data_IF_401053709897
#
_entry.id   IF_401053709897
#
_cell.length_a   1.000
_cell.length_b   1.000
_cell.length_c   1.000
_cell.angle_alpha   90.00
_cell.angle_beta   90.00
_cell.angle_gamma   90.00
#
_symmetry.space_group_name_H-M   'P 1'
#
loop_
_entity.id
_entity.type
_entity.pdbx_description
1 polymer ?
#
# COMPACT_ATOMS: atom_id res chain seq x y z
N UNK A 1 -44.58 -5.65 33.08
CA UNK A 1 -43.36 -5.03 33.80
C UNK A 1 -41.97 -4.73 32.79
N UNK A 2 -42.02 -3.54 31.94
CA UNK A 2 -41.25 -3.63 30.96
C UNK A 2 -39.57 -3.56 31.08
N UNK A 3 -38.96 -4.41 30.38
CA UNK A 3 -37.40 -4.42 30.17
C UNK A 3 -37.02 -4.38 28.76
N UNK A 4 -37.11 -3.53 28.37
CA UNK A 4 -36.96 -2.94 26.89
C UNK A 4 -36.71 -1.62 26.68
N UNK A 5 -34.86 -1.46 27.01
CA UNK A 5 -34.64 -0.18 27.06
C UNK A 5 -32.93 -0.87 27.81
N UNK A 6 -31.60 -0.59 26.83
CA UNK A 6 -30.84 -0.04 26.06
C UNK A 6 -29.88 -0.62 25.08
N UNK A 7 -30.23 -0.77 24.00
CA UNK A 7 -29.40 -0.81 22.41
C UNK A 7 -28.93 0.32 22.71
N UNK A 8 -27.71 0.76 23.15
CA UNK A 8 -26.61 1.79 23.25
C UNK A 8 -26.19 1.48 21.63
N UNK A 9 -26.97 2.86 20.61
CA UNK A 9 -26.70 3.08 19.68
C UNK A 9 -24.94 3.44 19.98
N UNK A 10 -23.94 2.98 19.35
CA UNK A 10 -22.45 3.00 19.43
C UNK A 10 -22.36 3.82 18.16
N UNK A 11 -22.62 5.29 19.32
CA UNK A 11 -22.01 6.55 18.10
C UNK A 11 -20.68 6.54 17.75
N UNK A 12 -19.91 6.29 17.03
CA UNK A 12 -18.55 6.14 16.02
C UNK A 12 -17.96 7.44 17.13
N UNK A 13 -17.22 7.52 17.38
CA UNK A 13 -16.26 8.29 18.39
C UNK A 13 -16.31 9.47 17.62
N UNK A 14 -16.42 10.87 18.14
CA UNK A 14 -16.18 12.24 17.76
C UNK A 14 -14.89 12.19 16.81
N UNK A 15 -14.53 12.84 15.79
CA UNK A 15 -13.07 12.51 14.85
C UNK A 15 -12.75 13.99 15.84
N UNK A 16 -11.19 14.25 15.91
CA UNK A 16 -10.59 15.17 16.62
C UNK A 16 -10.68 16.27 15.32
N UNK A 17 -11.28 17.72 15.47
CA UNK A 17 -11.26 18.57 14.30
C UNK A 17 -9.75 18.58 14.05
N UNK A 18 -8.37 18.31 14.13
CA UNK A 18 -7.53 18.67 14.03
C UNK A 18 -6.76 17.22 12.98
N UNK A 19 -7.86 16.23 12.74
CA UNK A 19 -7.74 15.61 11.78
C UNK A 19 -8.72 15.82 10.95
N UNK A 20 -9.57 16.51 10.87
CA UNK A 20 -10.56 16.97 9.65
C UNK A 20 -9.42 17.90 8.55
N UNK A 21 -9.72 17.32 7.52
CA UNK A 21 -8.73 18.25 6.70
C UNK A 21 -10.24 19.25 6.42
N UNK A 22 -8.75 20.54 6.08
CA UNK A 22 -9.27 21.83 5.42
C UNK A 22 -10.41 21.82 4.53
N UNK A 23 -11.38 22.54 3.66
CA UNK A 23 -12.38 21.73 2.91
C UNK A 23 -11.73 22.29 1.45
N UNK A 24 -10.73 23.11 1.14
CA UNK A 24 -10.05 23.35 0.49
C UNK A 24 -8.55 22.57 -0.05
N UNK A 25 -8.58 21.43 0.47
CA UNK A 25 -7.64 20.14 -0.01
C UNK A 25 -8.26 18.97 0.01
N UNK A 26 -9.54 18.69 0.51
CA UNK A 26 -10.47 17.61 0.50
C UNK A 26 -10.71 17.51 -1.08
N UNK A 27 -10.80 16.08 -1.38
CA UNK A 27 -10.68 15.65 -2.76
C UNK A 27 -12.05 15.79 -3.49
N UNK A 28 -12.29 16.47 -4.55
CA UNK A 28 -13.74 16.44 -5.23
C UNK A 28 -13.40 15.34 -5.58
N UNK A 29 -14.82 14.88 -5.29
CA UNK A 29 -15.35 13.58 -6.17
C UNK A 29 -15.19 13.87 -7.58
N UNK A 30 -15.81 14.69 -8.08
CA UNK A 30 -15.35 14.93 -9.87
C UNK A 30 -13.96 14.62 -10.24
N UNK A 31 -13.14 15.02 -9.92
CA UNK A 31 -11.24 15.35 -10.17
C UNK A 31 -11.05 13.32 -9.63
N UNK A 32 -11.72 12.93 -9.30
CA UNK A 32 -11.29 11.55 -9.16
C UNK A 32 -10.97 10.73 -10.16
N UNK A 33 -9.56 10.69 -10.91
CA UNK A 33 -9.35 9.78 -11.95
C UNK A 33 -9.23 8.60 -11.02
N UNK A 34 -10.14 7.41 -11.55
CA UNK A 34 -10.08 6.18 -11.24
C UNK A 34 -8.96 5.35 -12.02
N UNK A 35 -8.48 4.27 -11.23
CA UNK A 35 -6.81 4.05 -11.78
C UNK A 35 -7.67 2.85 -12.77
N UNK A 36 -8.65 3.19 -13.48
CA UNK A 36 -8.81 2.72 -14.58
C UNK A 36 -7.87 1.79 -15.93
N UNK A 37 -6.94 2.59 -15.54
CA UNK A 37 -5.74 2.00 -16.54
C UNK A 37 -4.36 2.17 -16.17
N UNK A 38 -4.76 2.13 -14.94
CA UNK A 38 -3.11 1.71 -14.34
C UNK A 38 -2.12 0.02 -15.26
N UNK A 39 -0.87 0.72 -15.57
CA UNK A 39 -0.45 -0.05 -16.27
C UNK A 39 0.18 -1.52 -15.42
N UNK A 40 -0.40 -2.64 -16.40
CA UNK A 40 0.06 -3.79 -15.72
C UNK A 40 0.70 -4.42 -16.10
N UNK A 41 1.93 -5.05 -15.46
CA UNK A 41 2.99 -5.73 -16.01
C UNK A 41 3.33 -7.32 -15.70
N UNK A 42 3.54 -8.21 -16.61
CA UNK A 42 3.69 -9.67 -16.16
C UNK A 42 5.07 -9.47 -16.20
N UNK A 43 5.44 -10.46 -14.88
CA UNK A 43 7.01 -10.70 -15.16
C UNK A 43 7.36 -12.15 -14.90
N UNK A 44 6.16 -12.95 -15.76
CA UNK A 44 6.89 -14.39 -15.43
C UNK A 44 7.91 -14.80 -16.68
N UNK A 45 8.00 -13.84 -17.54
CA UNK A 45 9.09 -14.28 -18.58
C UNK A 45 10.14 -14.14 -18.03
N UNK A 46 10.51 -13.48 -16.95
CA UNK A 46 11.77 -12.73 -15.99
C UNK A 46 12.45 -14.51 -15.62
N UNK A 47 11.00 -15.46 -15.30
CA UNK A 47 11.69 -16.58 -14.23
C UNK A 47 11.80 -17.65 -15.20
N UNK A 48 12.25 -17.32 -16.54
CA UNK A 48 12.51 -18.55 -17.21
C UNK A 48 14.28 -19.00 -17.03
N UNK A 49 14.70 -20.16 -17.36
CA UNK A 49 16.16 -19.91 -17.67
C UNK A 49 16.45 -19.41 -18.71
N UNK A 50 17.75 -19.32 -18.53
CA UNK A 50 18.31 -18.19 -19.68
C UNK A 50 18.76 -18.86 -21.33
N UNK A 51 18.07 -18.41 -21.92
CA UNK A 51 17.95 -18.51 -23.30
C UNK A 51 18.17 -17.05 -24.21
N UNK A 52 17.99 -17.22 -25.49
CA UNK A 52 17.59 -15.83 -26.54
C UNK A 52 16.42 -15.53 -26.20
N UNK A 53 15.21 -16.73 -26.60
CA UNK A 53 13.87 -15.95 -25.81
C UNK A 53 13.82 -15.20 -24.78
N UNK A 54 14.41 -15.31 -23.67
CA UNK A 54 14.85 -14.39 -22.37
C UNK A 54 15.19 -12.98 -22.80
N UNK A 55 16.02 -12.71 -23.32
CA UNK A 55 16.87 -11.63 -23.75
C UNK A 55 15.45 -10.57 -24.32
N UNK A 56 15.12 -11.17 -25.26
CA UNK A 56 14.06 -10.40 -25.73
C UNK A 56 12.48 -9.69 -25.20
N UNK A 57 12.50 -11.09 -24.46
CA UNK A 57 11.57 -10.84 -23.08
C UNK A 57 11.51 -9.62 -22.39
N UNK A 58 12.89 -9.67 -21.44
CA UNK A 58 13.73 -8.30 -21.00
C UNK A 58 13.33 -7.19 -21.42
N UNK A 59 13.65 -7.30 -22.88
CA UNK A 59 13.88 -5.40 -23.60
C UNK A 59 12.13 -5.37 -23.83
N UNK A 60 11.45 -6.21 -24.06
CA UNK A 60 10.11 -6.31 -24.16
C UNK A 60 9.31 -5.49 -22.60
N UNK A 61 9.85 -6.16 -21.64
CA UNK A 61 9.39 -6.21 -20.67
C UNK A 61 10.04 -4.22 -20.07
N UNK A 62 11.43 -4.32 -20.11
CA UNK A 62 12.00 -3.15 -19.96
C UNK A 62 11.20 -1.96 -20.71
N UNK A 63 11.11 -2.08 -21.97
CA UNK A 63 10.51 -0.99 -22.51
C UNK A 63 8.61 -0.40 -21.90
N UNK A 64 8.27 -1.41 -21.88
CA UNK A 64 6.78 -1.59 -20.44
C UNK A 64 7.18 -0.87 -19.68
N UNK A 65 7.87 -0.95 -18.73
CA UNK A 65 8.29 -0.43 -17.61
C UNK A 65 8.78 1.10 -17.89
N UNK A 66 9.71 1.71 -18.75
CA UNK A 66 9.62 2.46 -19.22
C UNK A 66 8.54 3.56 -19.57
N UNK A 67 7.72 2.90 -20.23
CA UNK A 67 6.05 3.79 -20.39
C UNK A 67 5.62 3.89 -19.84
N UNK A 68 5.48 2.87 -18.81
CA UNK A 68 4.36 2.71 -17.49
C UNK A 68 5.24 4.06 -17.05
N UNK A 69 6.53 4.39 -16.18
CA UNK A 69 7.22 5.67 -15.71
C UNK A 69 6.74 6.39 -16.24
N UNK A 70 6.86 6.49 -17.91
CA UNK A 70 6.63 7.90 -18.15
C UNK A 70 5.55 8.57 -18.25
N UNK A 71 4.67 7.66 -18.08
CA UNK A 71 3.14 8.07 -18.31
C UNK A 71 2.23 7.93 -17.26
N UNK A 72 3.07 7.22 -16.14
CA UNK A 72 2.05 7.38 -15.07
C UNK A 72 2.97 7.62 -13.95
N UNK A 73 3.96 7.02 -13.67
CA UNK A 73 5.03 7.30 -12.72
C UNK A 73 4.65 6.11 -11.82
N UNK A 74 4.25 5.37 -11.74
CA UNK A 74 4.33 4.11 -11.47
C UNK A 74 3.26 3.01 -12.32
N UNK A 75 3.18 1.61 -12.25
CA UNK A 75 3.05 0.36 -12.61
C UNK A 75 2.85 -1.20 -11.36
N UNK A 76 1.77 -2.09 -11.99
CA UNK A 76 1.70 -2.85 -10.78
C UNK A 76 2.27 -4.13 -11.58
N UNK A 77 3.01 -4.98 -10.84
CA UNK A 77 3.78 -5.99 -11.22
C UNK A 77 2.63 -7.28 -11.10
N UNK A 78 2.82 -8.32 -11.58
CA UNK A 78 2.41 -9.65 -11.48
C UNK A 78 2.67 -10.77 -11.83
N UNK A 79 2.94 -11.56 -11.38
CA UNK A 79 3.65 -13.04 -11.44
C UNK A 79 4.91 -12.70 -11.22
N UNK A 80 5.31 -11.86 -10.60
CA UNK A 80 6.64 -11.40 -10.30
C UNK A 80 7.20 -12.50 -9.15
N UNK A 81 7.23 -13.59 -9.20
CA UNK A 81 8.21 -14.69 -8.51
C UNK A 81 8.19 -14.64 -6.82
N UNK A 82 7.65 -13.77 -6.47
CA UNK A 82 7.13 -13.96 -4.88
C UNK A 82 6.45 -15.06 -3.94
N UNK A 83 6.42 -15.77 -3.58
CA UNK A 83 5.86 -16.99 -3.17
C UNK A 83 4.73 -16.15 -2.51
N UNK A 84 3.16 -16.68 -2.79
CA UNK A 84 1.93 -16.48 -2.44
C UNK A 84 1.84 -16.83 -0.71
N UNK A 85 2.73 -17.48 -0.19
CA UNK A 85 2.14 -17.93 1.13
C UNK A 85 3.47 -16.88 1.97
N UNK A 86 4.20 -16.32 1.82
CA UNK A 86 5.20 -15.27 1.54
C UNK A 86 4.30 -13.93 1.86
N UNK A 87 3.45 -13.62 1.84
CA UNK A 87 2.43 -12.52 1.21
C UNK A 87 1.55 -12.83 2.33
N UNK A 88 0.77 -13.85 2.56
CA UNK A 88 -0.21 -14.33 3.03
C UNK A 88 0.21 -14.42 4.57
N UNK A 89 1.67 -15.33 4.93
CA UNK A 89 2.67 -14.55 6.01
C UNK A 89 2.39 -12.59 6.67
N UNK A 90 3.17 -12.53 5.82
CA UNK A 90 3.36 -11.48 5.70
C UNK A 90 2.13 -10.35 6.63
N UNK A 91 1.36 -10.88 5.98
CA UNK A 91 -0.04 -9.72 5.98
C UNK A 91 -0.85 -10.34 7.77
N UNK A 92 -0.34 -11.50 8.13
CA UNK A 92 -0.25 -11.90 9.40
C UNK A 92 0.39 -11.51 10.43
N UNK A 93 1.78 -11.50 9.87
CA UNK A 93 2.94 -10.69 10.99
C UNK A 93 2.18 -8.67 11.45
N UNK A 94 1.66 -8.13 9.95
CA UNK A 94 1.49 -7.16 9.99
C UNK A 94 0.32 -6.86 11.19
N UNK A 95 -0.46 -7.65 10.59
CA UNK A 95 -2.11 -7.25 11.34
C UNK A 95 -1.82 -8.18 13.05
N UNK A 96 -1.11 -8.58 13.09
CA UNK A 96 -0.87 -9.07 14.88
C UNK A 96 0.53 -7.95 15.89
N UNK A 97 1.48 -7.83 14.92
CA UNK A 97 1.71 -6.68 15.43
C UNK A 97 0.80 -5.18 16.09
N UNK A 98 0.04 -4.96 14.60
CA UNK A 98 -0.64 -3.55 15.17
C UNK A 98 -1.99 -4.09 15.87
N UNK A 99 -1.87 -5.53 16.49
CA UNK A 99 -2.93 -6.17 17.51
C UNK A 99 -2.46 -5.92 18.36
N UNK A 100 -1.02 -5.72 18.69
CA UNK A 100 -0.64 -5.52 20.20
C UNK A 100 -0.96 -4.56 21.41
N UNK A 101 -1.15 -4.07 22.04
CA UNK A 101 -0.80 -3.18 22.73
C UNK A 101 -0.02 -1.92 22.86
N UNK A 102 -0.40 -0.42 22.97
CA UNK A 102 0.98 -0.04 22.33
C UNK A 102 1.90 0.53 23.17
N UNK A 103 1.97 -0.02 24.39
CA UNK A 103 3.47 -0.41 25.29
C UNK A 103 3.97 -1.62 24.44
N UNK A 104 4.08 -2.77 24.08
CA UNK A 104 4.30 -3.69 23.26
C UNK A 104 4.58 -2.72 22.31
N UNK A 105 4.10 -1.84 21.24
CA UNK A 105 4.63 -1.67 19.99
C UNK A 105 5.58 -0.60 19.90
N UNK A 106 5.88 0.14 21.48
CA UNK A 106 6.67 1.20 21.85
C UNK A 106 7.92 0.73 22.11
N UNK A 107 7.88 -0.39 21.97
CA UNK A 107 9.30 -1.16 22.34
C UNK A 107 10.56 -1.22 21.05
N UNK A 108 9.79 -1.10 20.09
CA UNK A 108 9.99 -0.80 18.63
C UNK A 108 10.22 0.13 18.12
N UNK A 109 10.04 1.25 19.54
CA UNK A 109 9.28 2.78 18.62
C UNK A 109 10.80 3.37 17.54
N UNK A 110 10.72 4.18 17.08
CA UNK A 110 11.56 4.86 16.15
C UNK A 110 12.71 5.90 17.21
N UNK A 111 13.49 6.45 17.00
CA UNK A 111 14.11 7.49 18.27
C UNK A 111 15.47 8.34 16.67
N UNK A 112 15.67 9.64 17.12
CA UNK A 112 16.45 10.26 16.09
C UNK A 112 17.55 9.63 15.67
N UNK A 113 18.20 9.58 16.67
CA UNK A 113 19.82 8.12 15.84
C UNK A 113 19.08 7.05 15.27
N UNK A 114 17.80 6.26 15.47
CA UNK A 114 17.28 5.32 14.74
C UNK A 114 15.75 5.33 14.38
N UNK A 115 15.75 5.57 13.12
CA UNK A 115 15.04 6.23 12.39
C UNK A 115 13.82 5.17 11.81
N UNK A 116 14.46 3.57 12.05
CA UNK A 116 13.80 2.25 12.13
C UNK A 116 12.68 2.28 12.99
N UNK A 117 11.66 2.04 13.33
CA UNK A 117 10.74 1.02 14.05
C UNK A 117 9.10 1.76 14.02
N UNK A 118 8.36 1.81 15.33
CA UNK A 118 7.10 2.26 15.14
C UNK A 118 6.94 3.72 15.67
N UNK A 119 5.93 4.23 15.26
CA UNK A 119 5.59 5.59 15.27
C UNK A 119 4.46 6.13 15.58
N UNK A 120 3.44 6.82 16.84
CA UNK A 120 2.96 6.70 17.14
C UNK A 120 2.40 8.20 16.37
N UNK A 121 2.97 9.24 16.04
CA UNK A 121 2.85 10.53 16.05
C UNK A 121 2.88 10.74 14.67
N UNK A 122 1.96 12.33 14.66
CA UNK A 122 1.67 13.04 13.29
C UNK A 122 2.79 13.08 12.61
N UNK A 123 3.20 12.75 11.03
CA UNK A 123 3.81 13.15 9.95
C UNK A 123 4.39 14.48 10.63
N UNK A 124 5.93 14.60 10.67
CA UNK A 124 5.98 15.46 10.39
C UNK A 124 6.09 16.42 9.08
N UNK A 125 6.35 17.74 9.19
CA UNK A 125 5.98 18.74 7.89
C UNK A 125 6.98 18.51 7.05
N UNK A 126 8.29 17.63 7.02
CA UNK A 126 8.93 17.14 6.33
C UNK A 126 8.42 15.90 5.44
N UNK A 127 7.40 14.94 6.09
CA UNK A 127 6.72 13.83 5.41
C UNK A 127 5.82 14.22 4.38
N UNK A 128 4.69 15.33 4.51
CA UNK A 128 4.03 15.64 3.55
C UNK A 128 4.71 16.30 2.42
N UNK A 129 5.92 16.37 2.14
CA UNK A 129 6.59 16.41 1.32
C UNK A 129 7.05 15.27 0.57
N UNK A 130 6.55 14.12 0.75
CA UNK A 130 6.87 12.59 0.52
C UNK A 130 6.17 12.14 -0.28
N UNK A 131 5.60 12.54 -1.69
CA UNK A 131 4.78 11.60 -2.65
C UNK A 131 4.67 10.21 -1.86
N UNK A 132 3.52 10.02 -1.03
CA UNK A 132 3.03 8.77 -0.63
C UNK A 132 2.87 8.05 -1.99
N UNK A 133 3.31 7.03 -2.57
CA UNK A 133 3.18 6.50 -3.32
C UNK A 133 2.88 4.93 -2.31
N UNK A 134 1.57 4.19 -3.03
CA UNK A 134 0.69 3.55 -2.57
C UNK A 134 1.52 2.01 -3.29
N UNK A 135 2.23 1.12 -2.80
CA UNK A 135 2.59 -0.63 -3.40
C UNK A 135 1.24 -1.08 -3.30
N UNK A 136 0.70 -1.64 -4.27
CA UNK A 136 -1.07 -2.37 -4.47
C UNK A 136 -0.41 -3.52 -5.39
N UNK A 137 -0.34 -5.02 -4.41
CA UNK A 137 -0.21 -6.19 -4.68
C UNK A 137 -1.57 -6.66 -4.80
N UNK A 138 -1.69 -7.26 -5.91
CA UNK A 138 -2.49 -7.63 -6.50
C UNK A 138 -2.65 -9.71 -6.85
N UNK A 139 -3.67 -10.07 -5.50
CA UNK A 139 -3.15 -11.62 -5.57
C UNK A 139 -4.27 -12.25 -6.22
N UNK A 140 -4.22 -13.01 -7.60
CA UNK A 140 -5.03 -14.02 -8.43
C UNK A 140 -5.80 -15.00 -7.46
N UNK A 141 -6.93 -14.60 -7.47
CA UNK A 141 -7.80 -15.98 -6.52
C UNK A 141 -8.28 -16.83 -7.76
N UNK A 142 -8.69 -16.40 -8.81
CA UNK A 142 -9.71 -17.38 -10.08
C UNK A 142 -8.55 -17.31 -11.41
N UNK A 143 -9.24 -17.88 -12.43
CA UNK A 143 -8.59 -17.65 -13.75
C UNK A 143 -8.94 -16.03 -14.44
N UNK A 144 -9.96 -15.26 -13.40
CA UNK A 144 -10.61 -14.25 -13.99
C UNK A 144 -10.98 -12.94 -12.91
N UNK A 145 -10.61 -13.44 -11.67
CA UNK A 145 -10.42 -12.59 -10.76
C UNK A 145 -9.10 -12.45 -10.04
N UNK A 146 -9.30 -11.21 -9.35
CA UNK A 146 -7.75 -9.98 -8.57
C UNK A 146 -8.05 -10.05 -7.34
N UNK A 147 -7.86 -10.47 -6.38
CA UNK A 147 -8.30 -9.14 -5.16
C UNK A 147 -6.60 -8.43 -4.51
N UNK A 148 -7.04 -7.08 -4.34
CA UNK A 148 -7.09 -5.87 -4.11
C UNK A 148 -6.13 -6.02 -2.68
N UNK A 149 -4.85 -6.06 -2.16
CA UNK A 149 -4.36 -5.37 -0.83
C UNK A 149 -3.27 -4.35 -0.94
N UNK A 150 -3.91 -3.30 -0.20
CA UNK A 150 -3.28 -1.79 -0.58
C UNK A 150 -2.32 -1.98 0.80
N UNK A 151 -0.62 -1.72 0.47
CA UNK A 151 0.09 -1.48 1.17
C UNK A 151 0.99 -0.18 1.66
N UNK A 152 1.42 0.64 2.40
CA UNK A 152 1.79 2.08 2.63
C UNK A 152 2.85 1.63 2.46
N UNK A 153 3.88 2.51 1.58
CA UNK A 153 5.25 2.56 1.48
C UNK A 153 5.59 3.97 1.46
N UNK A 154 6.48 4.30 2.61
CA UNK A 154 7.28 5.49 2.09
C UNK A 154 8.85 5.79 1.39
N UNK A 155 9.31 6.29 0.62
CA UNK A 155 10.10 6.86 -0.05
C UNK A 155 10.50 8.00 0.22
N UNK A 156 12.03 7.80 0.60
CA UNK A 156 12.86 8.90 1.29
C UNK A 156 12.76 10.01 -0.24
N UNK A 157 13.27 11.43 -0.33
CA UNK A 157 13.64 12.28 -1.24
C UNK A 157 15.28 12.10 -1.29
N UNK A 158 15.59 11.80 -2.53
CA UNK A 158 17.48 12.05 -2.50
C UNK A 158 18.01 10.67 -3.20
N UNK A 159 17.14 10.01 -4.14
CA UNK A 159 17.82 9.05 -4.96
C UNK A 159 17.15 9.26 -6.13
#
# INVERSE_FOLDING_TARGET
>A
MNQETEQQDKMAPSIDPSRIQPVETRPSIGSIKYLENVPIIDLAPLQLPHNSSTDEAKASIAKQVHNAFKEWGFFVAINHGVSPDLWSNLKMAMAGFSALPYEEKKKAARYVKNPWGFSMMKTSPRISQIGVKFLTIWQKETSSRYRRTRMQIARRPGL
#
